data_IF_219851882159
#
_entry.id   IF_219851882159
#
_cell.length_a   1.000
_cell.length_b   1.000
_cell.length_c   1.000
_cell.angle_alpha   90.00
_cell.angle_beta   90.00
_cell.angle_gamma   90.00
#
_symmetry.space_group_name_H-M   'P 1'
#
loop_
_entity.id
_entity.type
_entity.pdbx_description
1 polymer ?
#
# COMPACT_ATOMS: atom_id res chain seq x y z
N UNK A 1 17.86 -18.70 0.70
CA UNK A 1 16.97 -17.15 -0.05
C UNK A 1 16.26 -16.58 1.54
N UNK A 2 16.28 -14.79 1.75
CA UNK A 2 16.04 -14.69 2.81
C UNK A 2 14.80 -13.83 2.96
N UNK A 3 13.65 -13.63 3.99
CA UNK A 3 12.67 -12.84 3.71
C UNK A 3 12.70 -11.71 4.79
N UNK A 4 11.78 -10.40 4.86
CA UNK A 4 11.64 -9.68 5.64
C UNK A 4 10.24 -9.31 5.97
N UNK A 5 9.09 -9.50 6.55
CA UNK A 5 8.07 -9.05 6.99
C UNK A 5 8.23 -7.80 7.56
N UNK A 6 7.00 -7.07 7.36
CA UNK A 6 6.57 -5.56 7.61
C UNK A 6 5.25 -5.78 8.12
N UNK A 7 5.14 -5.41 9.44
CA UNK A 7 3.83 -4.81 9.77
C UNK A 7 3.50 -3.16 9.26
N UNK A 8 2.04 -3.55 8.58
CA UNK A 8 1.30 -2.75 7.91
C UNK A 8 1.00 -1.88 9.24
N UNK A 9 0.89 -0.61 9.15
CA UNK A 9 0.63 0.33 10.67
C UNK A 9 -1.22 1.13 10.00
N UNK A 10 -1.51 1.66 10.75
CA UNK A 10 -3.04 2.76 10.26
C UNK A 10 -3.28 2.51 8.92
N UNK A 11 -3.84 0.83 8.63
CA UNK A 11 -3.99 0.70 7.30
C UNK A 11 -5.95 -0.02 7.99
N UNK A 12 -7.06 0.10 6.25
CA UNK A 12 -8.31 -0.20 6.26
C UNK A 12 -8.37 -1.90 6.23
N UNK A 13 -8.56 -2.58 7.37
CA UNK A 13 -8.70 -4.00 6.86
C UNK A 13 -9.69 -4.42 6.07
N UNK A 14 -10.75 -3.61 5.41
CA UNK A 14 -11.85 -3.98 4.20
C UNK A 14 -10.65 -4.24 2.79
N UNK A 15 -9.75 -2.99 3.09
CA UNK A 15 -8.98 -2.91 1.23
C UNK A 15 -8.10 -4.13 1.22
N UNK A 16 -7.73 -4.76 2.38
CA UNK A 16 -7.33 -5.93 2.01
C UNK A 16 -7.59 -7.47 2.13
N UNK A 17 -9.30 -7.26 2.36
CA UNK A 17 -10.24 -8.11 2.06
C UNK A 17 -10.04 -9.73 0.56
N UNK A 18 -9.91 -10.52 1.36
CA UNK A 18 -9.34 -11.72 -0.28
C UNK A 18 -10.58 -11.73 -1.06
N UNK A 19 -11.82 -11.31 -0.45
CA UNK A 19 -13.15 -11.79 -0.63
C UNK A 19 -13.62 -10.75 -1.72
N UNK A 20 -13.60 -9.96 -1.12
CA UNK A 20 -14.25 -8.06 -1.84
C UNK A 20 -13.26 -8.40 -2.84
N UNK A 21 -11.94 -8.69 -3.18
CA UNK A 21 -11.45 -8.09 -4.49
C UNK A 21 -11.69 -9.68 -5.36
N UNK A 22 -11.82 -10.94 -4.76
CA UNK A 22 -12.29 -11.75 -5.94
C UNK A 22 -13.92 -11.74 -6.71
N UNK A 23 -14.62 -11.23 -5.48
CA UNK A 23 -15.97 -10.54 -5.55
C UNK A 23 -16.38 -9.59 -7.43
N UNK A 24 -15.35 -8.30 -6.87
CA UNK A 24 -14.93 -7.17 -7.68
C UNK A 24 -14.28 -7.79 -9.54
N UNK A 25 -13.50 -8.80 -9.06
CA UNK A 25 -12.79 -9.34 -10.21
C UNK A 25 -13.97 -10.17 -10.99
N UNK A 26 -14.74 -11.25 -10.22
CA UNK A 26 -15.46 -12.02 -10.91
C UNK A 26 -16.67 -11.08 -11.64
N UNK A 27 -17.15 -10.13 -10.80
CA UNK A 27 -17.89 -8.71 -11.62
C UNK A 27 -17.23 -7.67 -12.85
N UNK A 28 -16.08 -8.01 -13.30
CA UNK A 28 -15.17 -7.12 -14.27
C UNK A 28 -15.01 -6.54 -14.19
N UNK A 29 -15.69 -5.36 -12.93
CA UNK A 29 -15.52 -3.95 -12.98
C UNK A 29 -14.29 -3.27 -13.00
N UNK A 30 -12.97 -3.62 -13.41
CA UNK A 30 -12.09 -3.43 -13.92
C UNK A 30 -11.97 -2.57 -15.23
N UNK A 31 -13.17 -3.28 -15.61
CA UNK A 31 -13.72 -2.65 -17.79
C UNK A 31 -14.80 -1.25 -16.83
N UNK A 32 -14.97 -1.02 -16.22
CA UNK A 32 -15.67 -0.21 -15.68
C UNK A 32 -14.89 1.71 -14.97
N UNK A 33 -13.26 0.97 -14.98
CA UNK A 33 -12.54 1.89 -14.74
C UNK A 33 -11.82 3.06 -15.67
N UNK A 34 -12.51 3.80 -15.79
CA UNK A 34 -12.02 5.02 -16.66
C UNK A 34 -11.36 6.23 -15.93
N UNK A 35 -10.98 7.35 -17.16
CA UNK A 35 -10.31 8.26 -16.23
C UNK A 35 -11.10 9.51 -15.49
N UNK A 36 -12.68 9.15 -15.86
CA UNK A 36 -13.41 10.22 -15.13
C UNK A 36 -13.69 9.49 -13.69
N UNK A 37 -13.89 8.07 -13.56
CA UNK A 37 -14.20 7.08 -11.92
C UNK A 37 -12.85 7.58 -11.73
N UNK A 38 -11.39 7.82 -12.36
CA UNK A 38 -10.35 7.84 -11.98
C UNK A 38 -10.06 9.23 -11.34
N UNK A 39 -10.25 10.43 -11.55
CA UNK A 39 -10.70 11.22 -11.45
C UNK A 39 -11.82 11.78 -10.33
N UNK A 40 -12.43 10.95 -10.37
CA UNK A 40 -13.70 11.05 -9.39
C UNK A 40 -13.12 10.74 -7.34
N UNK A 41 -12.15 9.82 -7.84
CA UNK A 41 -11.19 9.36 -6.72
C UNK A 41 -10.92 10.70 -6.10
N UNK A 42 -10.55 11.50 -6.71
CA UNK A 42 -9.39 12.61 -6.72
C UNK A 42 -10.23 13.78 -5.84
N UNK A 43 -10.14 14.10 -4.31
CA UNK A 43 -10.84 15.19 -3.74
C UNK A 43 -10.22 15.92 -4.10
N UNK A 44 -11.20 16.92 -4.93
CA UNK A 44 -10.66 18.57 -6.03
C UNK A 44 -10.47 19.39 -4.91
N UNK A 45 -11.84 19.42 -3.90
CA UNK A 45 -12.39 20.44 -3.10
C UNK A 45 -11.08 20.59 -2.23
N UNK A 46 -10.35 19.45 -1.27
CA UNK A 46 -9.38 19.61 -0.92
C UNK A 46 -7.62 19.62 -1.77
N UNK A 47 -8.20 19.37 -2.65
CA UNK A 47 -6.77 20.04 -3.59
C UNK A 47 -6.83 21.63 -4.19
N UNK A 48 -8.03 22.28 -4.30
CA UNK A 48 -8.23 23.32 -3.97
C UNK A 48 -8.27 24.20 -3.16
N UNK A 49 -8.23 23.68 -2.23
CA UNK A 49 -8.17 24.16 -0.45
C UNK A 49 -6.34 23.92 -0.21
N UNK A 50 -5.39 22.70 -0.49
CA UNK A 50 -4.12 23.32 -0.63
C UNK A 50 -3.27 23.89 -1.64
N UNK A 51 -3.72 24.19 -2.97
CA UNK A 51 -3.72 25.39 -3.80
C UNK A 51 -3.41 26.72 -3.76
N UNK A 52 -4.73 27.03 -2.38
CA UNK A 52 -4.87 27.74 -1.97
C UNK A 52 -4.44 28.83 -0.81
N UNK A 53 -4.25 27.41 0.15
CA UNK A 53 -3.25 27.89 1.22
C UNK A 53 -1.73 28.20 0.52
N UNK A 54 -1.22 27.42 -0.31
CA UNK A 54 0.30 27.48 -0.67
C UNK A 54 0.25 28.47 -1.01
N UNK A 55 -0.05 29.91 -2.29
CA UNK A 55 -0.62 31.21 -2.56
C UNK A 55 -0.67 32.02 -1.39
N UNK A 56 -1.42 31.62 -0.76
CA UNK A 56 -1.49 32.17 1.03
C UNK A 56 0.25 32.46 1.58
N UNK A 57 0.08 31.07 1.43
CA UNK A 57 1.64 30.96 1.80
C UNK A 57 3.31 31.86 1.46
N UNK A 58 2.72 31.30 0.25
CA UNK A 58 3.60 32.42 -0.77
C UNK A 58 3.62 34.49 -0.31
N UNK A 59 2.45 34.60 -0.44
CA UNK A 59 2.13 36.18 -0.07
C UNK A 59 2.68 36.02 0.89
N UNK A 60 1.99 35.98 2.49
CA UNK A 60 2.39 36.07 3.59
C UNK A 60 4.12 36.03 3.71
N UNK A 61 4.51 35.23 2.99
CA UNK A 61 6.21 35.04 3.50
C UNK A 61 7.21 36.60 2.57
N UNK A 62 6.39 37.20 1.09
CA UNK A 62 7.10 37.44 0.50
C UNK A 62 6.78 38.93 0.65
N UNK A 63 5.00 39.32 1.61
CA UNK A 63 4.93 40.80 1.46
C UNK A 63 5.19 40.56 2.91
N UNK A 64 5.83 42.06 3.53
CA UNK A 64 5.83 42.08 4.91
C UNK A 64 4.75 42.48 5.67
N UNK A 65 3.83 43.12 5.04
CA UNK A 65 2.89 43.93 5.55
C UNK A 65 1.76 43.05 6.25
N UNK A 66 1.93 41.27 5.28
CA UNK A 66 1.02 40.10 5.57
C UNK A 66 1.83 39.65 6.52
N UNK A 67 2.95 39.86 7.04
CA UNK A 67 3.22 38.91 8.04
C UNK A 67 2.64 38.42 9.23
N UNK A 68 1.74 39.61 9.80
CA UNK A 68 0.90 39.26 10.91
C UNK A 68 -0.61 38.00 11.03
N UNK A 69 -0.07 37.78 9.74
CA UNK A 69 -1.08 36.95 8.85
C UNK A 69 -0.61 35.18 9.24
N UNK A 70 0.69 34.88 9.54
CA UNK A 70 1.46 34.14 9.39
C UNK A 70 1.04 32.70 10.13
N UNK A 71 0.36 33.11 11.34
CA UNK A 71 0.35 32.22 12.51
C UNK A 71 -1.60 31.55 12.25
N UNK A 72 -2.41 32.51 11.20
CA UNK A 72 -3.33 32.02 10.98
C UNK A 72 -3.07 31.16 9.38
N UNK A 73 -2.43 31.41 8.63
CA UNK A 73 -1.92 30.19 7.09
C UNK A 73 -1.88 29.46 7.75
N UNK A 74 -0.93 29.11 9.07
CA UNK A 74 -0.18 27.79 9.38
C UNK A 74 -1.42 26.90 10.07
N UNK A 75 -2.47 27.75 11.26
CA UNK A 75 -3.37 26.91 11.83
C UNK A 75 -4.97 26.16 10.95
N UNK A 76 -4.45 26.83 9.44
CA UNK A 76 -5.27 26.45 8.10
C UNK A 76 -4.52 25.11 7.64
N UNK A 77 -3.29 25.44 7.57
CA UNK A 77 -2.21 23.60 7.33
C UNK A 77 -3.06 22.51 8.39
N UNK A 78 -3.25 23.29 9.41
CA UNK A 78 -3.27 21.70 10.53
C UNK A 78 -4.69 21.47 10.82
N UNK A 79 -5.82 22.43 10.47
CA UNK A 79 -7.30 22.36 10.23
C UNK A 79 -7.93 22.00 9.30
N UNK A 80 -7.89 22.54 8.23
CA UNK A 80 -8.50 22.69 6.84
C UNK A 80 -7.60 21.59 5.97
N UNK A 81 -6.08 21.74 5.80
CA UNK A 81 -5.33 21.25 4.97
C UNK A 81 -4.62 20.09 5.37
N UNK A 82 -4.82 19.56 6.74
CA UNK A 82 -4.53 18.11 7.31
C UNK A 82 -5.74 16.84 6.68
N UNK A 83 -4.76 16.53 5.75
CA UNK A 83 -5.27 14.78 5.44
C UNK A 83 -4.49 14.01 5.11
N UNK A 84 -5.13 12.66 6.07
CA UNK A 84 -3.82 11.70 6.32
C UNK A 84 -2.45 11.98 6.42
N UNK A 85 -2.48 12.64 7.73
CA UNK A 85 -1.08 12.72 9.01
C UNK A 85 -1.08 11.59 9.45
N UNK A 86 0.27 11.10 9.50
CA UNK A 86 0.20 9.95 10.25
C UNK A 86 -0.13 10.54 11.74
N UNK A 87 -0.87 9.84 12.49
CA UNK A 87 -0.99 10.68 13.88
C UNK A 87 0.17 10.10 14.94
N UNK A 88 0.69 9.77 14.52
CA UNK A 88 2.43 9.50 14.75
C UNK A 88 3.28 9.06 14.01
N UNK A 89 4.79 9.24 14.08
CA UNK A 89 5.63 8.57 13.48
C UNK A 89 6.18 7.83 13.93
N UNK A 90 5.51 6.26 13.92
CA UNK A 90 5.54 5.28 14.42
C UNK A 90 6.86 4.44 13.46
N UNK A 91 7.92 4.02 14.11
CA UNK A 91 8.69 3.13 13.33
C UNK A 91 8.23 1.71 13.24
N UNK A 92 7.97 1.64 11.69
CA UNK A 92 7.57 0.44 10.79
C UNK A 92 8.45 -0.79 11.76
N UNK A 93 7.51 -1.75 12.17
CA UNK A 93 8.03 -2.85 12.84
C UNK A 93 8.74 -3.99 12.16
N UNK A 94 9.77 -4.24 11.89
CA UNK A 94 10.42 -5.26 10.72
C UNK A 94 10.69 -5.98 11.63
N UNK A 95 10.44 -7.59 10.88
CA UNK A 95 10.63 -8.62 11.35
C UNK A 95 11.71 -9.42 10.18
N UNK A 96 13.03 -10.05 10.36
CA UNK A 96 14.02 -10.51 9.58
C UNK A 96 12.81 -12.47 10.17
N UNK A 97 12.51 -12.67 8.67
CA UNK A 97 12.51 -14.05 8.79
C UNK A 97 13.57 -15.24 8.36
N UNK A 98 13.34 -16.33 9.20
CA UNK A 98 14.77 -16.99 8.75
C UNK A 98 14.55 -17.88 7.61
N UNK A 99 15.96 -17.84 7.29
CA UNK A 99 16.29 -18.05 5.79
C UNK A 99 16.41 -19.52 5.29
N UNK A 100 16.04 -19.65 3.86
CA UNK A 100 15.48 -20.87 3.38
C UNK A 100 16.60 -21.21 2.40
N UNK A 101 16.81 -22.59 2.79
CA UNK A 101 17.74 -23.33 1.58
C UNK A 101 17.88 -22.99 0.30
N UNK A 102 16.23 -22.81 0.18
CA UNK A 102 15.95 -23.26 -1.31
C UNK A 102 16.32 -21.97 -2.59
N UNK A 103 16.39 -22.86 -3.76
CA UNK A 103 16.69 -21.70 -4.92
C UNK A 103 15.49 -21.00 -5.96
N UNK A 104 15.91 -19.34 -5.68
CA UNK A 104 14.65 -18.77 -5.93
C UNK A 104 14.81 -18.46 -7.49
N UNK A 105 16.28 -19.39 -8.62
CA UNK A 105 15.92 -19.81 -9.73
C UNK A 105 14.97 -20.43 -10.00
N UNK A 106 14.20 -22.09 -9.31
CA UNK A 106 13.64 -22.65 -9.30
C UNK A 106 12.33 -22.24 -8.76
N UNK A 107 11.00 -22.37 -10.03
CA UNK A 107 9.94 -21.87 -9.66
C UNK A 107 9.39 -22.71 -8.60
N UNK A 108 9.20 -23.92 -8.04
CA UNK A 108 9.13 -24.98 -7.53
C UNK A 108 9.35 -24.51 -5.85
N UNK A 109 10.67 -24.48 -6.04
CA UNK A 109 11.78 -24.12 -4.71
C UNK A 109 10.90 -22.88 -4.23
N UNK A 110 10.61 -21.75 -5.38
CA UNK A 110 10.74 -20.19 -4.67
C UNK A 110 8.76 -20.41 -4.33
N UNK A 111 8.12 -21.05 -4.52
CA UNK A 111 6.94 -21.39 -4.18
C UNK A 111 6.77 -22.06 -3.09
N UNK A 112 7.84 -23.02 -2.85
CA UNK A 112 7.94 -24.02 -1.22
C UNK A 112 8.84 -22.73 -0.05
N UNK A 113 9.50 -21.95 -0.26
CA UNK A 113 10.11 -21.20 0.08
C UNK A 113 9.13 -19.69 0.91
N UNK A 114 8.08 -19.40 -0.51
CA UNK A 114 7.22 -18.39 -0.08
C UNK A 114 5.87 -18.73 0.97
N UNK A 115 5.58 -20.51 0.68
CA UNK A 115 5.12 -21.01 1.53
C UNK A 115 5.99 -21.34 2.99
N UNK A 116 6.49 -21.60 3.03
CA UNK A 116 7.61 -21.41 4.41
C UNK A 116 7.71 -20.46 5.13
N UNK A 117 7.83 -19.21 4.31
CA UNK A 117 7.84 -17.75 5.08
C UNK A 117 6.44 -17.61 5.14
N UNK A 118 5.32 -17.37 4.90
CA UNK A 118 4.24 -17.72 5.34
C UNK A 118 3.74 -18.39 6.28
N UNK A 119 3.97 -20.09 6.63
CA UNK A 119 4.12 -20.53 8.11
C UNK A 119 4.93 -19.58 9.07
N UNK A 120 6.32 -19.11 9.10
CA UNK A 120 6.69 -18.33 10.19
C UNK A 120 6.03 -17.06 10.30
N UNK A 121 5.22 -16.61 9.63
CA UNK A 121 3.99 -15.43 10.00
C UNK A 121 2.89 -16.19 10.49
N UNK A 122 2.85 -17.76 10.89
CA UNK A 122 1.40 -18.37 11.13
C UNK A 122 0.59 -18.24 10.72
N UNK A 123 0.48 -18.48 9.09
CA UNK A 123 -0.31 -19.04 8.01
C UNK A 123 -0.17 -20.41 8.10
N UNK A 124 -1.04 -21.33 8.12
CA UNK A 124 -0.34 -22.65 8.12
C UNK A 124 -1.78 -23.47 7.23
N UNK A 125 -1.16 -24.37 6.72
CA UNK A 125 -2.19 -25.37 6.21
C UNK A 125 -3.21 -25.51 6.29
N UNK A 126 -4.53 -24.81 5.76
CA UNK A 126 -5.98 -25.19 6.31
C UNK A 126 -6.18 -23.90 6.82
N UNK A 127 -5.30 -22.86 7.82
CA UNK A 127 -5.54 -21.95 8.46
C UNK A 127 -4.81 -20.80 7.51
N UNK A 128 -5.72 -20.20 7.24
CA UNK A 128 -5.57 -19.16 6.45
C UNK A 128 -6.04 -17.45 6.41
N UNK A 129 -5.29 -16.57 6.92
CA UNK A 129 -6.28 -15.47 7.34
C UNK A 129 -6.38 -15.02 5.88
N UNK A 130 -7.79 -14.71 5.38
CA UNK A 130 -8.37 -14.55 4.23
C UNK A 130 -7.90 -12.67 3.81
N UNK A 131 -6.93 -12.26 3.70
CA UNK A 131 -6.22 -10.97 3.37
C UNK A 131 -5.13 -11.38 2.73
N UNK A 132 -5.23 -9.87 2.02
CA UNK A 132 -4.05 -9.86 0.60
C UNK A 132 -2.73 -9.72 1.51
N UNK A 133 -1.87 -10.50 0.80
CA UNK A 133 -0.37 -10.26 1.43
C UNK A 133 0.21 -9.87 -0.04
N UNK A 134 1.14 -8.35 0.10
CA UNK A 134 1.78 -8.12 -0.82
C UNK A 134 3.47 -8.75 -0.69
N UNK A 135 3.52 -9.72 -1.36
CA UNK A 135 5.27 -10.39 -1.67
C UNK A 135 5.91 -9.54 -2.84
N UNK A 136 7.10 -9.24 -2.60
CA UNK A 136 8.07 -8.82 -3.59
C UNK A 136 9.76 -8.87 -3.35
N UNK A 137 10.31 -8.66 -4.26
CA UNK A 137 11.56 -8.92 -4.26
C UNK A 137 12.42 -8.55 -5.14
N UNK A 138 13.04 -8.53 -5.92
CA UNK A 138 14.63 -8.18 -7.03
C UNK A 138 13.62 -8.56 -8.27
N UNK A 139 14.15 -8.10 -9.44
CA UNK A 139 13.66 -8.23 -10.80
C UNK A 139 13.37 -9.62 -10.87
N UNK A 140 14.59 -10.41 -10.46
CA UNK A 140 14.21 -12.08 -10.57
C UNK A 140 13.05 -12.89 -10.05
N UNK A 141 12.60 -12.11 -9.01
CA UNK A 141 11.76 -12.93 -7.99
C UNK A 141 10.09 -12.24 -8.94
N UNK A 142 10.38 -11.35 -9.18
CA UNK A 142 9.62 -10.46 -10.00
C UNK A 142 8.99 -11.40 -11.21
N UNK A 143 10.26 -11.77 -12.13
CA UNK A 143 9.88 -12.82 -13.29
C UNK A 143 9.81 -14.16 -13.08
N UNK A 144 9.78 -14.45 -12.06
CA UNK A 144 9.42 -15.77 -11.49
C UNK A 144 8.32 -15.92 -10.99
N UNK A 145 7.62 -14.80 -10.07
CA UNK A 145 6.21 -14.89 -9.77
C UNK A 145 5.44 -14.57 -11.12
N UNK A 146 5.64 -13.50 -12.29
CA UNK A 146 4.94 -13.93 -13.40
C UNK A 146 5.07 -15.18 -14.07
N UNK A 147 6.20 -15.85 -13.86
CA UNK A 147 6.13 -17.44 -14.35
C UNK A 147 5.05 -18.33 -13.76
N UNK A 148 5.01 -18.04 -12.17
CA UNK A 148 3.98 -19.23 -11.43
C UNK A 148 2.54 -18.72 -11.45
N UNK A 149 2.34 -17.50 -12.23
CA UNK A 149 0.98 -16.85 -12.52
C UNK A 149 0.30 -17.58 -13.80
N UNK A 150 1.11 -17.86 -14.32
CA UNK A 150 1.25 -18.38 -15.56
C UNK A 150 1.47 -20.23 -16.03
N UNK A 151 1.06 -20.52 -14.56
CA UNK A 151 1.15 -22.37 -14.31
C UNK A 151 -0.10 -22.48 -14.11
N UNK A 152 -1.19 -23.27 -14.84
CA UNK A 152 -2.00 -23.47 -14.14
C UNK A 152 -2.15 -23.94 -12.68
N UNK A 153 -2.61 -23.58 -12.06
CA UNK A 153 -3.40 -24.70 -10.70
C UNK A 153 -3.38 -25.74 -11.05
N UNK A 154 -2.80 -26.50 -10.54
CA UNK A 154 -2.91 -28.23 -10.32
C UNK A 154 -3.64 -28.38 -9.46
N UNK A 155 -4.86 -29.10 -9.56
CA UNK A 155 -5.98 -29.44 -8.45
C UNK A 155 -5.88 -29.60 -7.38
N UNK A 156 -6.27 -28.83 -6.57
CA UNK A 156 -5.98 -29.48 -5.09
C UNK A 156 -4.91 -30.30 -4.45
#
# INVERSE_FOLDING_TARGET
>A
MAATAVKMVDFDPKAWDLDDKLEHLAKNEHRLVDVDWFLGLIDQAHMETIKVLQWLQTLVHHVPELNGYRQHVNDLYKTRAAKCLPSECKKTEIYPLAVTQKDENLTTELRDAIVEFLSQLGQKDGDYVRRLILAGGDGLMYEKFLQMKKIPSIPS
#
